data_IF_429246580013
#
_entry.id   IF_429246580013
#
_cell.length_a   1.000
_cell.length_b   1.000
_cell.length_c   1.000
_cell.angle_alpha   90.00
_cell.angle_beta   90.00
_cell.angle_gamma   90.00
#
_symmetry.space_group_name_H-M   'P 1'
#
loop_
_entity.id
_entity.type
_entity.pdbx_description
1 polymer ?
#
# COMPACT_ATOMS: atom_id res chain seq x y z
N UNK A 1 -0.53 -7.59 5.13
CA UNK A 1 -0.14 -6.49 5.13
C UNK A 1 -1.65 -6.34 3.98
N UNK A 2 -2.68 -5.23 4.45
CA UNK A 2 -4.21 -5.28 4.24
C UNK A 2 -4.40 -3.67 3.55
N UNK A 3 -4.80 -3.62 2.11
CA UNK A 3 -5.00 -2.10 1.84
C UNK A 3 -6.55 -2.11 1.53
N UNK A 4 -6.92 -1.12 2.26
CA UNK A 4 -8.78 -0.75 1.86
C UNK A 4 -8.81 -0.04 0.79
N UNK A 5 -9.47 -0.98 -0.20
CA UNK A 5 -10.37 0.05 -1.84
C UNK A 5 -11.47 0.75 -1.27
N UNK A 6 -11.53 1.62 -0.62
CA UNK A 6 -12.75 2.84 -1.09
C UNK A 6 -13.36 3.44 -1.80
N UNK A 7 -14.42 4.48 -2.21
CA UNK A 7 -14.64 5.18 -3.08
C UNK A 7 -16.17 5.56 -2.45
N UNK A 8 -16.89 5.90 -2.69
CA UNK A 8 -18.26 6.79 -3.06
C UNK A 8 -19.29 5.54 -4.07
N UNK A 9 -20.55 5.21 -4.10
CA UNK A 9 -20.87 4.13 -5.06
C UNK A 9 -21.67 5.15 -6.29
N UNK A 10 -20.75 4.28 -7.25
CA UNK A 10 -20.50 4.65 -8.78
C UNK A 10 -19.31 5.30 -9.15
N UNK A 11 -18.12 5.45 -8.40
CA UNK A 11 -16.67 6.03 -8.95
C UNK A 11 -15.77 4.87 -9.56
N UNK A 12 -16.19 3.46 -10.01
CA UNK A 12 -15.27 2.15 -10.39
C UNK A 12 -14.44 1.48 -9.11
N UNK A 13 -15.27 1.94 -8.26
CA UNK A 13 -14.20 0.74 -6.98
C UNK A 13 -13.98 -0.67 -7.21
N UNK A 14 -15.26 -1.33 -7.52
CA UNK A 14 -15.17 -2.84 -7.67
C UNK A 14 -15.06 -3.35 -9.15
N UNK A 15 -15.19 -2.24 -9.93
CA UNK A 15 -14.41 -2.74 -11.21
C UNK A 15 -12.92 -2.76 -11.50
N UNK A 16 -12.37 -1.73 -10.43
CA UNK A 16 -10.77 -1.50 -10.00
C UNK A 16 -10.20 -2.52 -9.06
N UNK A 17 -11.23 -3.44 -8.14
CA UNK A 17 -10.96 -4.31 -7.47
C UNK A 17 -11.05 -5.69 -8.10
N UNK A 18 -11.76 -5.84 -9.22
CA UNK A 18 -11.84 -7.05 -10.34
C UNK A 18 -10.61 -7.02 -10.82
N UNK A 19 -10.63 -5.78 -11.75
CA UNK A 19 -9.59 -5.66 -12.53
C UNK A 19 -7.68 -6.03 -11.31
N UNK A 20 -7.96 -5.48 -10.12
CA UNK A 20 -6.08 -6.03 -9.49
C UNK A 20 -6.45 -7.44 -9.04
N UNK A 21 -7.62 -7.92 -8.90
CA UNK A 21 -7.77 -9.79 -8.71
C UNK A 21 -7.29 -10.38 -9.42
N UNK A 22 -8.39 -9.95 -10.65
CA UNK A 22 -8.17 -10.49 -11.92
C UNK A 22 -6.74 -11.08 -12.70
N UNK A 23 -5.99 -9.68 -12.61
CA UNK A 23 -4.39 -10.14 -12.56
C UNK A 23 -3.79 -10.97 -11.75
N UNK A 24 -4.14 -11.08 -10.31
CA UNK A 24 -3.52 -11.68 -9.26
C UNK A 24 -4.51 -13.18 -9.72
N UNK A 25 -4.79 -13.54 -10.48
CA UNK A 25 -5.88 -14.69 -10.70
C UNK A 25 -4.43 -16.26 -10.69
N UNK A 26 -3.11 -16.01 -10.85
CA UNK A 26 -1.99 -17.36 -10.96
C UNK A 26 -1.44 -17.28 -9.60
N UNK A 27 -2.05 -16.70 -8.56
CA UNK A 27 -1.97 -16.25 -7.16
C UNK A 27 -2.64 -17.52 -6.02
N UNK A 28 -3.99 -18.18 -6.86
CA UNK A 28 -4.01 -19.46 -6.77
C UNK A 28 -3.45 -20.24 -5.40
N UNK A 29 -2.02 -20.37 -6.34
CA UNK A 29 -0.74 -21.45 -5.95
C UNK A 29 0.09 -20.77 -4.55
N UNK A 30 -0.54 -19.68 -4.17
CA UNK A 30 0.64 -19.36 -3.11
C UNK A 30 0.54 -20.10 -1.66
N UNK A 31 1.44 -20.31 -1.07
CA UNK A 31 1.19 -21.37 0.32
C UNK A 31 0.76 -19.98 1.45
N UNK A 32 -0.27 -20.43 1.83
CA UNK A 32 -1.19 -19.31 2.75
C UNK A 32 -2.11 -18.45 2.36
N UNK A 33 -2.71 -18.04 1.19
CA UNK A 33 -3.80 -17.83 0.47
C UNK A 33 -4.94 -18.43 1.40
N UNK A 34 -5.66 -17.97 1.44
CA UNK A 34 -7.38 -18.42 2.42
C UNK A 34 -8.03 -16.98 1.32
N UNK A 35 -8.43 -17.81 0.56
CA UNK A 35 -10.02 -17.06 -0.07
C UNK A 35 -11.03 -16.10 0.63
N UNK A 36 -10.80 -15.56 1.06
CA UNK A 36 -12.17 -14.72 1.83
C UNK A 36 -12.50 -13.78 1.00
N UNK A 37 -14.03 -13.73 1.45
CA UNK A 37 -14.91 -13.04 0.27
C UNK A 37 -14.19 -11.23 -0.01
N UNK A 38 -14.05 -10.83 -0.64
CA UNK A 38 -13.58 -9.52 -0.80
C UNK A 38 -12.11 -9.43 -0.30
N UNK A 39 -11.40 -10.08 -0.69
CA UNK A 39 -10.12 -9.65 -0.25
C UNK A 39 -9.25 -10.87 -1.44
N UNK A 40 -8.45 -9.84 -2.46
CA UNK A 40 -7.43 -10.20 -3.31
C UNK A 40 -5.84 -9.99 -2.58
N UNK A 41 -5.48 -11.00 -3.34
CA UNK A 41 -4.14 -11.27 -2.61
C UNK A 41 -3.33 -10.64 -4.62
N UNK A 42 -2.60 -9.91 -4.77
CA UNK A 42 -1.84 -9.60 -5.53
C UNK A 42 -0.22 -9.75 -5.70
N UNK A 43 0.36 -10.11 -6.57
CA UNK A 43 1.95 -10.10 -6.80
C UNK A 43 2.08 -8.28 -7.08
N UNK A 44 2.86 -8.28 -6.80
CA UNK A 44 3.88 -6.71 -6.36
C UNK A 44 4.80 -7.37 -8.12
N UNK A 45 4.65 -6.45 -9.14
CA UNK A 45 5.43 -6.52 -10.30
C UNK A 45 7.07 -5.74 -10.40
N UNK A 46 7.69 -6.91 -10.33
CA UNK A 46 9.19 -6.37 -10.12
C UNK A 46 10.04 -7.46 -11.43
N UNK A 47 10.32 -6.65 -12.50
CA UNK A 47 10.82 -6.75 -13.61
C UNK A 47 12.32 -7.61 -13.35
N UNK A 48 13.23 -6.93 -11.84
CA UNK A 48 13.98 -8.00 -10.91
C UNK A 48 14.53 -9.64 -11.08
N UNK A 49 13.09 -9.69 -11.12
CA UNK A 49 13.26 -11.47 -10.63
C UNK A 49 13.00 -11.99 -11.95
N UNK A 50 12.11 -11.83 -12.80
CA UNK A 50 12.59 -11.72 -14.47
C UNK A 50 13.91 -12.01 -15.02
N UNK A 51 14.19 -10.91 -14.83
CA UNK A 51 15.95 -10.92 -15.11
C UNK A 51 16.69 -12.55 -14.36
N UNK A 52 16.64 -12.59 -13.50
CA UNK A 52 17.19 -13.23 -12.35
C UNK A 52 16.84 -14.74 -12.59
N UNK A 53 15.31 -15.05 -13.08
CA UNK A 53 14.97 -16.32 -13.30
C UNK A 53 15.34 -17.01 -14.40
N UNK A 54 15.84 -15.66 -15.52
CA UNK A 54 16.77 -15.84 -17.07
C UNK A 54 17.95 -16.44 -16.82
N UNK A 55 18.63 -15.26 -15.96
CA UNK A 55 19.77 -15.71 -15.38
C UNK A 55 20.78 -17.01 -14.64
N UNK A 56 19.71 -17.41 -13.81
CA UNK A 56 19.95 -18.71 -12.98
C UNK A 56 19.19 -19.88 -13.69
N UNK A 57 18.40 -19.78 -14.73
CA UNK A 57 17.10 -20.84 -15.34
C UNK A 57 16.44 -21.41 -14.32
N UNK A 58 15.77 -20.52 -13.76
CA UNK A 58 15.36 -21.36 -12.22
C UNK A 58 13.93 -21.91 -12.98
N UNK A 59 13.40 -22.62 -11.90
CA UNK A 59 12.76 -23.52 -12.12
C UNK A 59 10.81 -22.02 -11.90
N UNK A 60 11.31 -21.84 -10.54
CA UNK A 60 10.30 -21.06 -10.44
C UNK A 60 10.66 -19.45 -9.74
N UNK A 61 9.44 -18.78 -10.06
CA UNK A 61 9.35 -17.06 -9.39
C UNK A 61 8.67 -17.14 -8.84
N UNK A 62 9.26 -16.35 -7.28
CA UNK A 62 7.64 -16.43 -6.50
C UNK A 62 8.19 -14.74 -6.41
N UNK A 63 7.01 -13.90 -6.55
CA UNK A 63 6.79 -12.48 -6.77
C UNK A 63 6.20 -12.39 -5.00
N UNK A 64 6.65 -11.08 -4.56
CA UNK A 64 6.12 -10.53 -3.05
C UNK A 64 4.40 -9.95 -3.32
N UNK A 65 3.90 -10.33 -2.36
CA UNK A 65 2.71 -10.02 -2.54
C UNK A 65 2.01 -9.03 -1.11
N UNK A 66 0.85 -8.45 -1.88
CA UNK A 66 -0.22 -7.54 -0.92
C UNK A 66 -1.75 -7.78 -0.73
N UNK A 67 -2.45 -7.67 -0.32
CA UNK A 67 -3.79 -8.06 -0.18
C UNK A 67 -4.34 -6.59 -0.06
N UNK A 68 -5.39 -6.49 -1.28
CA UNK A 68 -6.38 -5.65 -1.33
C UNK A 68 -7.71 -6.13 -0.91
N UNK A 69 -8.56 -5.21 -0.36
CA UNK A 69 -9.55 -5.54 0.73
C UNK A 69 -10.27 -4.67 0.00
N UNK A 70 -11.94 -4.81 -0.67
CA UNK A 70 -12.78 -4.49 -0.97
C UNK A 70 -13.78 -3.82 -0.03
N UNK A 71 -13.66 -2.85 0.11
CA UNK A 71 -14.41 -2.06 2.01
C UNK A 71 -15.88 -1.37 0.62
N UNK A 72 -16.77 -2.06 1.21
CA UNK A 72 -18.28 -1.50 0.55
C UNK A 72 -18.48 -0.27 1.20
N UNK A 73 -18.79 0.00 -0.31
CA UNK A 73 -18.88 1.53 -0.53
C UNK A 73 -19.92 2.42 0.72
N UNK A 74 -19.41 3.59 1.26
CA UNK A 74 -19.66 4.61 2.26
C UNK A 74 -21.25 4.65 2.19
N UNK A 75 -21.78 4.81 2.77
CA UNK A 75 -23.48 5.73 3.12
C UNK A 75 -23.19 7.06 4.38
N UNK A 76 -23.47 7.85 3.78
CA UNK A 76 -23.49 9.40 4.38
C UNK A 76 -24.23 8.95 5.73
N UNK A 77 -24.00 9.48 7.18
CA UNK A 77 -24.04 8.97 8.29
C UNK A 77 -23.79 7.79 8.94
N UNK A 78 -22.30 7.15 8.11
CA UNK A 78 -21.97 5.94 8.93
C UNK A 78 -21.44 5.89 9.99
N UNK A 79 -21.40 7.40 10.56
CA UNK A 79 -20.20 7.59 11.81
C UNK A 79 -21.82 7.37 13.04
N UNK A 80 -22.62 7.94 12.66
CA UNK A 80 -24.32 7.61 13.37
C UNK A 80 -24.71 6.58 13.94
N UNK A 81 -24.14 5.09 13.31
CA UNK A 81 -23.88 4.24 14.30
C UNK A 81 -24.73 3.27 13.64
N UNK A 82 -25.80 3.81 12.43
CA UNK A 82 -26.95 2.66 11.54
C UNK A 82 -25.87 1.77 10.72
N UNK A 83 -25.94 0.48 11.17
CA UNK A 83 -26.23 -0.47 10.42
C UNK A 83 -24.95 -0.56 9.64
N UNK A 84 -24.90 -0.16 8.33
CA UNK A 84 -23.93 -0.35 7.34
C UNK A 84 -22.39 0.16 7.49
N UNK A 85 -23.06 1.49 7.98
CA UNK A 85 -21.73 2.69 8.47
C UNK A 85 -20.91 2.17 9.46
N UNK A 86 -21.64 1.58 10.69
CA UNK A 86 -20.18 0.81 11.37
C UNK A 86 -19.57 -0.14 10.75
N UNK A 87 -20.25 -1.71 9.82
CA UNK A 87 -18.95 -2.45 9.41
C UNK A 87 -18.06 -1.46 8.65
N UNK A 88 -18.64 -0.80 7.63
CA UNK A 88 -17.32 0.18 7.06
C UNK A 88 -16.42 0.92 7.41
N UNK A 89 -16.51 1.42 8.79
CA UNK A 89 -15.66 1.81 9.57
C UNK A 89 -14.48 1.18 10.40
N UNK A 90 -15.15 -0.52 10.67
CA UNK A 90 -14.48 -1.70 11.40
C UNK A 90 -13.51 -2.04 9.77
N UNK A 91 -13.86 -2.28 8.71
CA UNK A 91 -13.60 -2.73 7.29
C UNK A 91 -11.81 -1.86 7.64
N UNK A 92 -12.19 -0.45 7.66
CA UNK A 92 -11.27 0.06 7.79
C UNK A 92 -10.15 0.17 8.49
N UNK A 93 -10.63 -0.26 9.98
CA UNK A 93 -9.81 -0.29 11.43
C UNK A 93 -8.48 -1.85 10.98
N UNK A 94 -9.71 -2.75 10.34
CA UNK A 94 -8.60 -3.39 9.88
C UNK A 94 -7.44 -3.63 9.08
N UNK A 95 -7.11 -2.69 7.92
CA UNK A 95 -6.41 -2.31 6.91
C UNK A 95 -5.39 -1.40 7.69
N UNK A 96 -4.15 -1.98 6.85
CA UNK A 96 -3.05 -0.47 7.13
C UNK A 96 -2.84 0.42 6.26
N UNK A 97 -3.46 0.83 5.18
CA UNK A 97 -3.37 1.81 4.05
C UNK A 97 -5.04 1.62 3.55
N UNK A 98 -5.09 3.02 3.03
CA UNK A 98 -6.11 2.82 2.44
C UNK A 98 -6.03 3.50 0.29
N UNK A 99 -6.64 3.02 0.01
CA UNK A 99 -6.44 3.43 -1.38
C UNK A 99 -7.85 4.13 -1.86
N UNK A 100 -8.29 5.14 -2.25
CA UNK A 100 -9.51 6.01 -2.14
C UNK A 100 -9.65 6.17 -3.96
N UNK A 101 -10.75 5.55 -4.40
CA UNK A 101 -10.85 5.62 -5.81
C UNK A 101 -11.98 6.83 -6.17
N UNK A 102 -11.74 7.95 -6.51
CA UNK A 102 -12.26 8.97 -6.65
C UNK A 102 -12.52 9.26 -8.16
N UNK A 103 -14.11 9.72 -8.91
CA UNK A 103 -14.61 9.91 -9.89
C UNK A 103 -13.66 11.18 -10.46
N UNK A 104 -13.31 10.85 -11.48
CA UNK A 104 -12.75 12.48 -12.27
C UNK A 104 -13.23 12.92 -13.61
N UNK A 105 -14.63 12.44 -13.81
CA UNK A 105 -14.95 12.33 -15.02
C UNK A 105 -16.55 12.57 -15.48
N UNK A 106 -17.33 12.80 -16.42
CA UNK A 106 -18.97 12.86 -16.73
C UNK A 106 -18.84 11.52 -17.53
N UNK A 107 -20.18 11.56 -17.27
CA UNK A 107 -20.55 10.05 -17.82
C UNK A 107 -22.29 9.92 -17.82
N UNK A 108 -23.01 10.23 -18.56
CA UNK A 108 -24.66 11.10 -18.58
C UNK A 108 -25.51 9.45 -18.28
N UNK A 109 -24.87 8.26 -18.48
CA UNK A 109 -25.24 7.28 -18.35
C UNK A 109 -24.98 6.32 -17.16
N UNK A 110 -23.88 7.15 -16.21
CA UNK A 110 -23.49 6.64 -14.52
C UNK A 110 -23.91 7.79 -13.54
N UNK A 111 -24.98 7.53 -13.18
CA UNK A 111 -25.44 7.79 -12.16
C UNK A 111 -24.12 8.84 -10.76
N UNK A 112 -24.51 9.97 -10.71
CA UNK A 112 -23.76 10.06 -9.42
C UNK A 112 -24.25 10.21 -8.20
N UNK A 113 -24.18 9.82 -7.31
CA UNK A 113 -24.81 9.49 -5.87
C UNK A 113 -25.30 11.08 -5.48
N UNK A 114 -24.75 12.33 -5.55
CA UNK A 114 -25.04 13.68 -5.70
C UNK A 114 -25.04 14.72 -6.83
N UNK A 115 -25.57 13.94 -7.67
CA UNK A 115 -26.13 14.70 -8.94
C UNK A 115 -24.79 15.41 -9.84
N UNK A 116 -23.70 15.67 -9.33
CA UNK A 116 -22.30 15.97 -9.82
C UNK A 116 -21.47 15.30 -9.31
N UNK A 117 -20.19 15.39 -10.69
CA UNK A 117 -18.92 15.08 -10.49
C UNK A 117 -18.25 16.02 -9.43
N UNK A 118 -17.81 16.03 -8.41
CA UNK A 118 -16.98 16.92 -7.77
C UNK A 118 -16.30 15.81 -6.92
N UNK A 119 -14.68 15.95 -7.14
CA UNK A 119 -13.82 14.95 -6.85
C UNK A 119 -13.26 15.26 -5.46
N UNK A 120 -13.58 16.61 -5.21
CA UNK A 120 -12.72 17.14 -3.66
C UNK A 120 -14.47 17.14 -2.84
N UNK A 121 -15.25 17.10 -3.21
CA UNK A 121 -16.56 17.28 -2.40
C UNK A 121 -16.84 15.36 -1.59
N UNK A 122 -16.40 14.52 -2.63
CA UNK A 122 -16.52 13.28 -2.53
C UNK A 122 -15.39 12.58 -1.92
N UNK A 123 -14.39 13.16 -1.44
CA UNK A 123 -12.71 12.98 -0.84
C UNK A 123 -13.24 13.44 0.53
N UNK A 124 -13.84 14.99 0.71
CA UNK A 124 -14.31 15.25 1.89
C UNK A 124 -15.42 14.78 2.34
N UNK A 125 -16.12 14.15 1.82
CA UNK A 125 -17.57 13.22 2.48
C UNK A 125 -17.22 12.03 3.12
N UNK A 126 -16.30 11.31 2.91
CA UNK A 126 -15.43 10.19 3.29
C UNK A 126 -14.31 10.52 4.31
N UNK A 127 -13.71 11.43 4.27
CA UNK A 127 -12.90 11.83 4.91
C UNK A 127 -13.52 12.54 6.52
N UNK A 128 -14.61 12.93 6.45
CA UNK A 128 -15.29 13.67 7.57
C UNK A 128 -16.03 12.36 8.21
N UNK A 129 -16.60 11.34 7.37
CA UNK A 129 -16.90 10.42 8.66
C UNK A 129 -15.92 9.46 8.94
N UNK A 130 -14.33 9.20 8.47
CA UNK A 130 -13.41 9.07 9.50
C UNK A 130 -12.88 10.32 10.15
N UNK A 131 -13.35 10.98 10.27
CA UNK A 131 -12.92 12.79 11.27
C UNK A 131 -13.63 11.94 12.84
N UNK A 132 -15.05 11.97 12.12
CA UNK A 132 -15.99 11.58 13.42
C UNK A 132 -15.75 10.89 13.93
N UNK A 133 -15.91 9.17 13.15
CA UNK A 133 -15.11 8.18 14.33
C UNK A 133 -14.16 8.13 15.21
N UNK A 134 -13.01 9.50 14.51
CA UNK A 134 -11.72 9.22 15.09
C UNK A 134 -11.96 10.36 16.04
N UNK A 135 -12.96 11.03 16.42
CA UNK A 135 -13.27 12.50 17.36
C UNK A 135 -14.10 11.61 18.19
N UNK A 136 -14.38 10.57 18.21
CA UNK A 136 -15.32 10.00 19.16
C UNK A 136 -14.21 8.85 20.00
N UNK A 137 -12.87 8.40 18.99
CA UNK A 137 -12.10 7.86 19.99
C UNK A 137 -10.96 8.79 21.08
N UNK A 138 -10.66 9.74 20.23
CA UNK A 138 -9.74 10.74 21.16
C UNK A 138 -10.82 11.26 22.35
N UNK A 139 -12.12 11.65 22.01
CA UNK A 139 -12.87 12.35 23.31
C UNK A 139 -13.03 10.83 24.25
N UNK A 140 -13.00 9.92 24.39
CA UNK A 140 -12.96 8.69 25.31
C UNK A 140 -11.70 8.47 25.42
N UNK A 141 -10.82 8.54 25.13
CA UNK A 141 -9.30 8.21 25.48
C UNK A 141 -9.15 9.66 26.40
N UNK A 142 -9.43 10.70 26.13
CA UNK A 142 -9.21 12.15 26.69
C UNK A 142 -9.56 11.90 27.71
N UNK A 143 -11.21 11.67 28.12
CA UNK A 143 -11.76 11.16 29.39
C UNK A 143 -10.83 10.40 30.40
N UNK A 144 -10.47 9.54 30.00
CA UNK A 144 -9.18 8.29 30.57
C UNK A 144 -8.34 9.19 30.91
N UNK A 145 -7.57 9.51 30.02
CA UNK A 145 -6.13 10.44 30.43
C UNK A 145 -6.04 11.59 31.39
N UNK A 146 -7.45 12.43 31.33
CA UNK A 146 -7.85 13.19 32.64
C UNK A 146 -8.00 12.62 33.98
N UNK A 147 -8.60 11.49 33.79
CA UNK A 147 -8.62 10.56 34.96
C UNK A 147 -7.52 10.17 35.67
N UNK A 148 -6.47 9.65 34.76
CA UNK A 148 -5.75 9.44 35.15
C UNK A 148 -4.22 10.33 35.52
N UNK A 149 -4.37 11.43 35.03
CA UNK A 149 -3.43 12.91 35.47
C UNK A 149 -3.60 12.73 36.91
N UNK A 150 -4.97 12.83 37.33
CA UNK A 150 -5.17 13.34 39.33
C UNK A 150 -4.10 12.77 39.70
N UNK A 151 -3.70 10.50 39.20
CA UNK A 151 -2.94 10.04 39.90
C UNK A 151 -1.53 10.16 39.61
N UNK A 152 -1.11 10.33 38.02
CA UNK A 152 0.03 10.61 37.94
C UNK A 152 0.44 12.30 36.70
N UNK A 153 0.86 12.38 37.15
CA UNK A 153 1.65 13.71 36.33
C UNK A 153 2.26 13.48 34.66
N UNK A 154 2.50 12.34 34.84
CA UNK A 154 3.65 12.28 33.35
C UNK A 154 2.51 11.87 32.31
N UNK A 155 1.30 11.47 32.64
CA UNK A 155 -0.24 11.65 31.49
C UNK A 155 -0.15 13.20 31.12
N UNK A 156 0.54 13.82 31.22
CA UNK A 156 0.05 15.35 30.57
C UNK A 156 0.51 15.23 29.73
N UNK A 157 1.53 14.38 28.86
CA UNK A 157 2.23 14.27 27.28
C UNK A 157 1.45 13.94 26.17
N UNK A 158 0.66 12.70 26.95
CA UNK A 158 -0.59 11.71 26.05
C UNK A 158 -1.51 13.29 26.16
N UNK A 159 -2.33 13.95 27.15
CA UNK A 159 -3.19 14.87 26.73
C UNK A 159 -2.41 15.72 26.18
N UNK A 160 -1.15 16.65 26.28
CA UNK A 160 -1.11 17.68 24.99
C UNK A 160 -1.05 17.06 23.47
N UNK A 161 -0.44 15.82 23.26
CA UNK A 161 -0.93 15.17 21.81
C UNK A 161 -2.56 15.00 21.77
N UNK A 162 -3.09 14.40 22.67
CA UNK A 162 -4.47 14.16 22.33
C UNK A 162 -5.24 15.56 21.93
N UNK A 163 -5.04 16.52 22.67
CA UNK A 163 -5.62 18.02 22.67
C UNK A 163 -5.14 18.39 20.55
N UNK A 164 -3.77 18.32 20.28
CA UNK A 164 -3.14 18.65 19.39
C UNK A 164 -3.96 17.78 17.87
N UNK A 165 -4.62 16.33 18.51
CA UNK A 165 -4.64 15.58 16.97
C UNK A 165 -6.46 16.19 16.82
N UNK A 166 -7.22 16.15 18.23
CA UNK A 166 -8.88 16.56 18.52
C UNK A 166 -8.91 17.77 18.15
N UNK A 167 -8.02 18.93 18.05
CA UNK A 167 -7.90 20.31 17.32
C UNK A 167 -8.02 20.38 15.92
N UNK A 168 -7.29 18.87 15.16
CA UNK A 168 -6.68 18.79 13.93
C UNK A 168 -8.13 18.61 13.43
N UNK A 169 -8.20 17.48 13.72
CA UNK A 169 -10.09 16.85 13.47
C UNK A 169 -11.22 17.52 13.73
N UNK A 170 -11.30 18.54 14.54
CA UNK A 170 -12.67 19.59 14.83
C UNK A 170 -11.88 20.68 13.63
N UNK A 171 -10.48 20.82 13.37
CA UNK A 171 -10.69 22.08 11.91
C UNK A 171 -10.82 20.93 10.54
N UNK A 172 -11.40 19.90 10.79
CA UNK A 172 -11.87 19.25 9.43
C UNK A 172 -10.72 18.77 8.63
N UNK A 173 -9.54 18.47 9.42
CA UNK A 173 -8.73 18.00 8.62
C UNK A 173 -8.33 16.58 9.53
N UNK A 174 -7.24 15.45 8.65
CA UNK A 174 -7.09 13.97 8.90
C UNK A 174 -5.47 14.18 9.90
N UNK A 175 -6.01 13.58 10.74
CA UNK A 175 -4.61 13.82 11.36
C UNK A 175 -3.09 13.14 11.06
N UNK A 176 -3.46 12.61 9.79
CA UNK A 176 -2.12 12.00 8.82
C UNK A 176 -1.39 13.54 8.19
N UNK A 177 -2.31 14.59 8.23
CA UNK A 177 -1.51 15.88 8.53
C UNK A 177 -0.75 16.88 9.45
N UNK A 178 -1.20 16.21 10.82
CA UNK A 178 0.05 16.55 11.64
C UNK A 178 1.33 16.02 11.41
N UNK A 179 2.56 16.57 11.63
CA UNK A 179 4.13 16.14 12.10
C UNK A 179 4.19 15.35 13.23
N UNK A 180 4.32 14.48 13.66
CA UNK A 180 4.47 13.45 14.68
C UNK A 180 5.49 12.50 14.62
N UNK A 181 6.23 12.45 15.95
CA UNK A 181 7.30 11.47 16.19
C UNK A 181 7.36 10.10 16.19
N UNK A 182 8.36 9.42 16.03
CA UNK A 182 7.81 8.10 16.53
C UNK A 182 7.09 7.78 18.46
N UNK A 183 7.95 8.41 19.06
CA UNK A 183 7.39 8.42 20.59
C UNK A 183 5.68 9.31 20.39
N UNK A 184 5.32 9.64 19.53
CA UNK A 184 4.08 10.23 19.53
C UNK A 184 2.88 9.33 19.22
N UNK A 185 3.56 8.50 17.74
CA UNK A 185 3.03 7.76 17.21
C UNK A 185 2.85 6.27 17.99
N UNK A 186 3.76 6.37 18.33
CA UNK A 186 3.55 4.83 19.80
C UNK A 186 2.72 4.91 20.96
N UNK A 187 3.04 6.24 21.32
CA UNK A 187 1.84 6.72 22.54
C UNK A 187 0.58 6.08 22.29
N UNK A 188 0.29 6.69 20.77
CA UNK A 188 -1.61 6.47 20.18
C UNK A 188 -1.43 5.78 19.68
N UNK A 189 -0.69 4.53 18.94
CA UNK A 189 -0.88 3.37 18.14
C UNK A 189 -2.09 2.38 18.53
N UNK A 190 -2.43 2.43 20.24
CA UNK A 190 -3.93 1.67 20.51
C UNK A 190 -5.37 2.48 20.50
N UNK A 191 -5.06 3.37 19.81
CA UNK A 191 -6.12 4.09 19.13
C UNK A 191 -6.76 4.30 17.99
N UNK A 192 -5.59 3.16 16.93
CA UNK A 192 -5.95 2.67 15.81
C UNK A 192 -6.94 3.96 15.24
N UNK A 193 -6.39 5.28 15.08
CA UNK A 193 -7.17 6.45 14.43
C UNK A 193 -6.86 5.82 12.73
N UNK A 194 -8.10 6.42 12.44
CA UNK A 194 -8.42 5.88 10.41
C UNK A 194 -7.82 7.12 9.99
N UNK A 195 -7.95 8.18 10.49
CA UNK A 195 -7.57 9.31 9.63
C UNK A 195 -5.62 9.13 9.80
N UNK A 196 -4.91 8.62 10.84
CA UNK A 196 -3.91 8.48 10.84
C UNK A 196 -2.95 7.22 9.63
N UNK A 197 -4.00 6.52 8.66
CA UNK A 197 -3.60 5.98 7.82
C UNK A 197 -3.16 6.44 6.30
N UNK A 198 -2.04 6.12 6.30
CA UNK A 198 -1.44 6.27 4.88
C UNK A 198 -2.85 6.12 3.71
N UNK A 199 -2.87 7.40 2.82
CA UNK A 199 -3.87 7.22 2.01
C UNK A 199 -2.81 6.96 0.41
N UNK A 200 -4.04 6.44 -0.71
CA UNK A 200 -3.22 6.73 -1.97
C UNK A 200 -4.22 7.22 -3.21
N UNK A 201 -4.57 8.26 -3.48
CA UNK A 201 -6.07 8.82 -4.41
C UNK A 201 -5.76 8.17 -5.86
N UNK A 202 -6.34 7.46 -6.07
CA UNK A 202 -6.86 7.07 -7.84
C UNK A 202 -8.00 8.08 -8.58
N UNK A 203 -7.29 9.06 -8.98
CA UNK A 203 -8.49 9.50 -9.82
C UNK A 203 -8.72 9.00 -11.13
N UNK A 204 -9.75 8.25 -11.15
CA UNK A 204 -10.66 7.45 -12.32
C UNK A 204 -11.14 8.62 -13.22
N UNK A 205 -10.71 8.39 -14.65
CA UNK A 205 -10.15 9.17 -15.78
C UNK A 205 -11.33 8.23 -16.43
N UNK A 206 -12.00 9.02 -17.78
CA UNK A 206 -11.91 8.54 -19.15
C UNK A 206 -11.29 8.46 -19.68
N UNK A 207 -11.29 7.11 -21.13
CA UNK A 207 -10.03 7.03 -21.93
C UNK A 207 -9.25 8.14 -22.47
N UNK A 208 -10.35 9.44 -22.67
CA UNK A 208 -10.10 10.42 -23.43
C UNK A 208 -9.09 11.77 -22.84
N UNK A 209 -9.57 10.99 -21.48
CA UNK A 209 -8.26 11.66 -20.28
C UNK A 209 -7.19 11.41 -19.91
N UNK A 210 -7.00 10.04 -20.53
CA UNK A 210 -5.59 9.23 -19.95
C UNK A 210 -4.33 10.51 -20.93
N UNK A 211 -3.56 10.21 -20.18
CA UNK A 211 -2.36 11.14 -20.49
C UNK A 211 -2.56 12.67 -20.95
N UNK A 212 -3.60 13.43 -20.13
CA UNK A 212 -3.58 14.64 -20.22
C UNK A 212 -3.34 15.20 -19.34
N UNK A 213 -2.13 15.54 -18.87
CA UNK A 213 -1.45 16.16 -17.54
C UNK A 213 -2.35 17.68 -17.06
N UNK A 214 -2.82 17.86 -17.80
CA UNK A 214 -3.47 19.68 -17.51
C UNK A 214 -5.15 19.36 -17.26
N UNK A 215 -5.47 18.26 -16.68
CA UNK A 215 -6.99 17.60 -16.53
C UNK A 215 -7.01 18.39 -14.96
N UNK A 216 -8.32 19.21 -15.06
CA UNK A 216 -8.66 20.26 -14.06
C UNK A 216 -9.28 19.76 -12.99
N UNK A 217 -9.87 18.27 -12.90
CA UNK A 217 -10.40 17.42 -11.93
C UNK A 217 -9.10 16.73 -11.31
N UNK A 218 -8.25 16.30 -11.76
CA UNK A 218 -7.20 15.47 -11.72
C UNK A 218 -6.03 16.47 -10.62
N UNK A 219 -6.43 17.57 -11.30
CA UNK A 219 -5.13 18.77 -10.28
C UNK A 219 -5.85 18.90 -9.37
N UNK A 220 -7.38 19.18 -9.25
CA UNK A 220 -7.76 19.90 -7.77
C UNK A 220 -8.07 18.28 -7.19
N UNK A 221 -7.68 17.20 -7.36
CA UNK A 221 -7.45 15.65 -6.84
C UNK A 221 -5.61 15.84 -6.14
N UNK A 222 -4.68 16.02 -6.84
CA UNK A 222 -3.39 16.66 -6.65
C UNK A 222 -3.24 17.41 -5.52
N UNK A 223 -4.05 18.96 -6.08
CA UNK A 223 -3.48 20.33 -5.40
C UNK A 223 -4.25 19.77 -3.54
N UNK A 224 -5.64 18.54 -3.40
CA UNK A 224 -5.74 18.22 -2.22
C UNK A 224 -4.97 17.55 -1.42
N UNK A 225 -4.30 16.33 -1.92
CA UNK A 225 -3.70 15.00 -1.68
C UNK A 225 -2.37 15.74 -1.46
N UNK A 226 -1.98 16.93 -1.87
CA UNK A 226 -0.76 17.71 -1.35
C UNK A 226 -0.95 18.23 -0.17
N UNK A 227 -1.45 18.47 0.42
CA UNK A 227 -1.95 18.86 1.88
C UNK A 227 -2.04 17.68 2.47
N UNK A 228 -2.28 16.84 2.40
CA UNK A 228 -2.55 15.72 3.05
C UNK A 228 -0.93 14.63 3.32
N UNK A 229 -0.13 15.32 1.96
CA UNK A 229 1.17 14.59 1.76
C UNK A 229 0.91 13.39 1.53
N UNK A 230 -0.33 12.69 0.70
CA UNK A 230 -0.60 11.58 -0.26
C UNK A 230 -0.22 12.15 -1.90
N UNK A 231 -0.32 11.04 -2.54
CA UNK A 231 -0.10 10.68 -3.77
C UNK A 231 -1.31 10.39 -4.71
N UNK A 232 -1.50 10.94 -6.04
CA UNK A 232 -2.47 10.52 -6.78
C UNK A 232 -1.56 9.72 -8.10
N UNK A 233 -2.43 8.79 -8.44
CA UNK A 233 -2.60 8.49 -9.62
C UNK A 233 -3.72 7.93 -10.60
N UNK A 234 -3.44 8.86 -11.80
CA UNK A 234 -5.03 8.82 -12.77
C UNK A 234 -4.55 7.72 -13.01
N UNK A 235 -5.93 7.05 -13.26
CA UNK A 235 -6.06 5.65 -14.38
C UNK A 235 -7.42 5.63 -14.61
N UNK A 236 -7.61 5.19 -16.09
CA UNK A 236 -9.04 4.71 -16.65
C UNK A 236 -9.59 3.07 -15.93
N UNK A 237 -10.11 3.03 -14.95
CA UNK A 237 -10.62 2.00 -14.84
C UNK A 237 -11.21 1.00 -15.85
N UNK A 238 -11.94 1.57 -16.91
CA UNK A 238 -12.74 0.50 -17.56
C UNK A 238 -11.03 0.05 -18.76
N UNK A 239 -10.18 0.85 -18.62
CA UNK A 239 -9.52 0.57 -19.55
C UNK A 239 -8.78 -0.67 -19.02
N UNK A 240 -7.91 -0.38 -17.46
CA UNK A 240 -7.30 -1.38 -16.88
C UNK A 240 -8.50 -2.54 -16.88
N UNK A 241 -9.93 -2.80 -16.55
CA UNK A 241 -10.76 -3.91 -16.44
C UNK A 241 -10.12 -4.68 -18.03
N UNK A 242 -10.38 -4.09 -19.46
CA UNK A 242 -9.89 -4.54 -20.20
C UNK A 242 -8.45 -5.06 -20.48
N UNK A 243 -7.71 -4.18 -20.11
CA UNK A 243 -5.69 -5.01 -19.87
C UNK A 243 -6.22 -6.14 -19.08
N UNK A 244 -6.25 -6.02 -17.92
CA UNK A 244 -6.50 -7.61 -17.11
C UNK A 244 -7.18 -8.70 -17.31
N UNK A 245 -7.42 -8.78 -18.67
CA UNK A 245 -7.76 -9.86 -19.35
C UNK A 245 -6.99 -10.09 -20.63
N UNK A 246 -5.98 -9.16 -21.04
CA UNK A 246 -4.97 -9.98 -21.56
C UNK A 246 -3.93 -10.41 -21.45
N UNK A 247 -3.27 -11.33 -22.18
CA UNK A 247 -1.81 -11.73 -21.90
C UNK A 247 -0.86 -11.43 -22.72
N UNK A 248 0.16 -11.44 -22.15
CA UNK A 248 1.30 -11.33 -22.72
C UNK A 248 1.79 -10.30 -23.85
N UNK A 249 1.70 -10.84 -24.88
CA UNK A 249 1.94 -9.71 -25.97
C UNK A 249 0.60 -9.10 -26.40
N UNK A 250 -0.71 -9.38 -26.25
CA UNK A 250 -1.67 -8.87 -26.44
C UNK A 250 -1.75 -7.62 -25.64
N UNK A 251 -1.75 -7.53 -24.14
CA UNK A 251 -1.20 -6.70 -23.59
C UNK A 251 -0.79 -5.63 -23.60
N UNK A 252 0.84 -6.14 -23.99
CA UNK A 252 2.21 -5.30 -24.09
C UNK A 252 1.58 -4.54 -25.37
N UNK A 253 1.16 -4.97 -26.63
CA UNK A 253 0.24 -4.20 -28.12
C UNK A 253 -0.32 -3.10 -27.22
N UNK A 254 -1.34 -3.20 -26.53
CA UNK A 254 -2.47 -2.43 -26.42
C UNK A 254 -1.99 -1.51 -25.37
N UNK A 255 -1.15 -1.74 -24.65
CA UNK A 255 -0.50 -0.40 -23.95
C UNK A 255 0.68 0.17 -24.76
N UNK A 256 1.70 -0.09 -25.12
CA UNK A 256 2.12 0.58 -26.60
C UNK A 256 1.10 1.34 -27.38
N UNK A 257 -0.18 0.87 -28.04
CA UNK A 257 -1.09 1.55 -28.75
C UNK A 257 -1.82 3.12 -27.77
N UNK A 258 -1.59 2.75 -26.60
CA UNK A 258 -2.49 3.50 -25.60
C UNK A 258 -1.19 4.43 -24.82
N UNK A 259 0.12 4.57 -25.96
CA UNK A 259 1.46 4.92 -25.21
C UNK A 259 1.38 5.02 -23.89
N UNK A 260 1.19 4.14 -23.27
CA UNK A 260 1.89 3.53 -21.65
C UNK A 260 3.29 3.01 -21.90
N UNK A 261 3.44 3.31 -20.67
CA UNK A 261 4.83 2.12 -20.59
C UNK A 261 4.20 0.71 -19.84
N UNK A 262 3.39 1.03 -18.52
CA UNK A 262 3.01 0.15 -17.79
C UNK A 262 1.48 0.46 -17.53
N UNK A 263 0.47 -0.66 -17.08
CA UNK A 263 -0.37 -0.53 -16.46
C UNK A 263 -0.93 0.05 -15.18
N UNK A 264 -2.03 1.10 -15.53
CA UNK A 264 -2.42 2.10 -13.88
C UNK A 264 -2.03 1.00 -12.97
N UNK A 265 -2.81 -0.49 -12.81
CA UNK A 265 -2.99 -1.05 -11.98
C UNK A 265 -1.29 -1.60 -11.49
N UNK A 266 -0.72 -1.61 -12.14
CA UNK A 266 0.58 -1.44 -11.90
C UNK A 266 1.44 -0.82 -10.94
N UNK A 267 1.13 0.69 -11.28
CA UNK A 267 1.26 1.54 -10.74
C UNK A 267 0.62 2.05 -9.36
N UNK A 268 -0.19 1.20 -9.36
CA UNK A 268 -1.25 1.55 -8.22
C UNK A 268 -0.88 0.11 -7.07
N UNK A 269 0.06 -0.82 -7.62
CA UNK A 269 0.34 -1.73 -6.59
C UNK A 269 1.90 -1.31 -6.14
N UNK A 270 2.89 -0.87 -6.83
CA UNK A 270 3.83 -0.52 -6.75
C UNK A 270 3.92 0.81 -5.85
N UNK A 271 2.82 1.19 -6.04
CA UNK A 271 2.72 2.92 -4.87
C UNK A 271 2.19 2.89 -3.57
N UNK A 272 1.17 1.52 -3.67
CA UNK A 272 0.49 0.84 -2.49
C UNK A 272 1.64 0.00 -1.49
N UNK A 273 2.72 -0.61 -2.45
CA UNK A 273 3.80 -1.43 -1.86
C UNK A 273 4.68 -0.42 -0.72
N UNK A 274 5.27 0.82 -1.49
CA UNK A 274 5.77 1.87 -0.79
C UNK A 274 5.39 2.63 -0.23
N UNK A 275 3.38 2.83 -0.37
CA UNK A 275 2.77 3.82 0.44
C UNK A 275 3.15 3.08 2.08
N UNK A 276 3.04 1.66 1.97
CA UNK A 276 3.77 0.74 3.59
C UNK A 276 4.45 0.48 3.77
N UNK A 277 5.55 1.56 3.87
CA UNK A 277 7.09 1.46 4.19
C UNK A 277 7.72 0.09 3.50
N UNK A 278 7.24 -0.24 2.38
CA UNK A 278 7.78 -1.87 2.20
C UNK A 278 8.78 -1.89 0.96
N UNK A 279 9.67 -2.90 1.07
CA UNK A 279 10.42 -3.29 -0.21
C UNK A 279 10.79 -4.91 -0.27
N UNK A 280 11.63 -5.38 -0.76
CA UNK A 280 12.08 -6.46 -1.58
C UNK A 280 13.07 -6.97 -1.18
N UNK A 281 13.96 -7.83 -0.57
CA UNK A 281 15.08 -8.38 -0.99
C UNK A 281 15.18 -9.94 -1.40
N UNK A 282 16.01 -9.97 -2.25
CA UNK A 282 15.41 -11.14 -3.63
C UNK A 282 16.53 -12.61 -2.81
N UNK A 283 16.24 -13.21 -3.28
CA UNK A 283 17.06 -14.52 -3.45
C UNK A 283 17.29 -15.18 -4.73
N UNK A 284 18.26 -15.82 -4.90
CA UNK A 284 18.26 -16.15 -6.68
C UNK A 284 18.60 -17.33 -6.76
N UNK A 285 18.52 -18.76 -7.43
CA UNK A 285 19.10 -20.38 -6.85
C UNK A 285 17.72 -20.58 -8.27
N UNK A 286 18.83 -22.00 -8.88
CA UNK A 286 17.94 -22.61 -9.91
C UNK A 286 17.09 -23.53 -9.01
N UNK A 287 16.60 -23.52 -8.11
CA UNK A 287 14.93 -24.29 -7.49
C UNK A 287 14.16 -23.24 -7.60
N UNK A 288 14.55 -21.91 -7.26
CA UNK A 288 13.87 -20.78 -7.35
C UNK A 288 14.62 -19.16 -7.11
N UNK A 289 13.68 -18.65 -8.21
CA UNK A 289 13.75 -16.85 -7.46
C UNK A 289 12.78 -16.16 -6.87
N UNK A 290 12.86 -15.75 -5.88
CA UNK A 290 12.08 -14.90 -5.20
C UNK A 290 12.08 -13.28 -4.37
N UNK A 291 11.49 -12.88 -4.54
CA UNK A 291 11.68 -12.03 -3.30
C UNK A 291 10.61 -11.17 -1.93
N UNK A 292 11.08 -11.49 -1.30
CA UNK A 292 10.74 -11.24 0.30
C UNK A 292 10.61 -10.39 0.60
N UNK A 293 9.00 -9.82 1.16
CA UNK A 293 9.10 -8.60 1.44
C UNK A 293 9.10 -8.39 2.80
N UNK A 294 9.59 -7.00 3.18
CA UNK A 294 10.15 -6.59 4.33
C UNK A 294 9.64 -4.61 4.34
N UNK A 295 9.70 -4.44 5.63
CA UNK A 295 9.93 -3.27 6.25
C UNK A 295 11.18 -2.75 5.46
N UNK A 296 10.84 -0.99 5.44
CA UNK A 296 12.17 -0.08 5.50
C UNK A 296 12.86 0.24 7.11
N UNK A 297 14.53 0.01 6.56
CA UNK A 297 14.89 -0.21 8.15
C UNK A 297 15.13 -1.37 8.61
N UNK A 298 14.50 -2.71 8.18
CA UNK A 298 14.48 -3.91 8.88
C UNK A 298 15.89 -4.59 8.41
N UNK A 299 16.37 -4.83 9.65
CA UNK A 299 17.79 -5.57 9.72
C UNK A 299 18.06 -7.11 9.43
N UNK A 300 19.09 -7.57 9.04
CA UNK A 300 19.61 -8.66 8.37
C UNK A 300 19.22 -9.78 9.16
N UNK A 301 19.44 -10.06 10.54
CA UNK A 301 18.38 -11.11 11.08
C UNK A 301 16.80 -11.13 11.07
N UNK A 302 16.51 -9.80 11.43
CA UNK A 302 15.33 -10.13 11.28
C UNK A 302 14.51 -10.39 9.36
N UNK A 303 15.61 -9.60 8.51
CA UNK A 303 15.11 -10.05 7.10
C UNK A 303 15.31 -11.65 6.64
N UNK A 304 15.94 -12.40 7.60
CA UNK A 304 16.22 -13.80 7.42
C UNK A 304 15.20 -14.60 7.86
N UNK A 305 14.42 -14.13 9.36
CA UNK A 305 13.56 -14.42 10.22
C UNK A 305 12.39 -14.48 9.41
N UNK A 306 11.91 -13.52 8.28
CA UNK A 306 11.48 -13.92 7.03
C UNK A 306 11.53 -15.44 6.23
N UNK A 307 12.36 -15.96 6.03
CA UNK A 307 12.92 -17.19 5.15
C UNK A 307 11.95 -17.96 6.32
N UNK A 308 12.70 -18.37 7.33
CA UNK A 308 12.31 -19.27 8.77
C UNK A 308 12.87 -18.77 9.69
N UNK A 309 12.11 -18.84 10.60
CA UNK A 309 13.13 -18.73 12.28
C UNK A 309 14.11 -18.98 12.67
N UNK A 310 14.87 -20.24 12.35
CA UNK A 310 15.97 -20.85 12.35
C UNK A 310 17.11 -19.80 11.83
N UNK A 311 17.06 -19.31 10.65
CA UNK A 311 18.03 -18.60 10.17
C UNK A 311 18.03 -17.56 10.74
N UNK A 312 16.95 -17.01 11.76
CA UNK A 312 17.30 -16.04 11.72
C UNK A 312 17.45 -15.62 13.39
N UNK A 313 17.43 -17.55 14.39
CA UNK A 313 18.24 -17.83 15.48
C UNK A 313 19.51 -18.02 15.29
N UNK A 314 19.74 -18.44 14.06
CA UNK A 314 21.69 -19.27 14.38
C UNK A 314 21.89 -17.98 13.41
N UNK A 315 21.52 -16.73 12.92
CA UNK A 315 22.22 -16.10 11.72
C UNK A 315 23.99 -15.65 12.39
N UNK A 316 24.92 -15.82 11.29
CA UNK A 316 25.92 -15.47 11.69
C UNK A 316 26.02 -14.26 10.69
N UNK A 317 25.97 -14.43 9.41
CA UNK A 317 26.56 -12.93 8.49
C UNK A 317 25.24 -13.59 6.75
N UNK A 318 25.02 -12.18 6.73
CA UNK A 318 24.59 -12.11 5.02
C UNK A 318 25.60 -11.80 3.90
N UNK A 319 25.55 -12.58 2.83
CA UNK A 319 26.49 -12.53 1.91
C UNK A 319 25.41 -11.75 0.86
N UNK A 320 25.76 -10.61 0.73
CA UNK A 320 24.60 -9.48 0.29
C UNK A 320 25.62 -9.25 -1.50
N UNK A 321 24.78 -8.99 -2.51
CA UNK A 321 25.40 -8.57 -3.56
C UNK A 321 23.94 -7.33 -4.32
N UNK A 322 24.37 -6.37 -4.83
CA UNK A 322 23.19 -5.42 -5.36
C UNK A 322 22.75 -5.89 -6.27
N UNK A 323 21.81 -6.00 -7.03
CA UNK A 323 20.91 -6.46 -8.10
C UNK A 323 21.82 -5.64 -9.29
N UNK A 324 22.08 -4.58 -9.29
CA UNK A 324 22.54 -4.35 -10.66
C UNK A 324 23.85 -4.53 -10.62
N UNK A 325 24.82 -4.60 -9.59
CA UNK A 325 26.34 -5.11 -10.31
C UNK A 325 26.20 -6.61 -10.43
N UNK A 326 25.46 -7.87 -9.85
CA UNK A 326 25.18 -8.34 -10.45
C UNK A 326 24.51 -9.01 -12.00
N UNK A 327 23.88 -8.15 -12.39
CA UNK A 327 23.47 -7.91 -13.86
C UNK A 327 24.35 -7.62 -14.57
N UNK A 328 25.39 -6.52 -13.95
CA UNK A 328 26.17 -5.98 -14.56
C UNK A 328 27.63 -7.49 -15.31
N UNK A 329 27.81 -7.51 -14.21
CA UNK A 329 28.56 -8.65 -14.23
C UNK A 329 28.42 -10.31 -14.91
N UNK A 330 27.16 -10.33 -15.17
CA UNK A 330 26.50 -11.16 -15.16
C UNK A 330 26.47 -12.90 -14.72
N UNK A 331 27.01 -12.49 -13.53
CA UNK A 331 27.50 -14.05 -13.20
C UNK A 331 27.78 -13.67 -11.70
N UNK A 332 27.49 -14.49 -10.41
CA UNK A 332 27.92 -14.55 -8.93
C UNK A 332 29.48 -14.78 -8.56
N UNK A 333 30.00 -15.79 -9.97
CA UNK A 333 31.55 -15.55 -10.01
C UNK A 333 32.16 -14.68 -10.30
N UNK A 334 31.48 -13.76 -11.17
CA UNK A 334 32.18 -12.76 -11.29
C UNK A 334 32.37 -11.71 -10.21
N UNK A 335 31.31 -11.41 -9.97
CA UNK A 335 30.72 -10.43 -8.62
C UNK A 335 31.89 -10.80 -7.23
N UNK A 336 32.23 -12.41 -7.32
CA UNK A 336 33.22 -12.41 -6.23
C UNK A 336 34.01 -12.23 -6.56
N UNK A 337 34.99 -12.51 -7.81
CA UNK A 337 36.54 -12.02 -8.17
C UNK A 337 36.69 -10.60 -8.37
N UNK A 338 35.48 -9.62 -8.96
CA UNK A 338 35.56 -8.11 -8.78
C UNK A 338 35.38 -7.94 -6.68
N UNK A 339 35.05 -8.92 -6.28
CA UNK A 339 34.63 -8.27 -4.62
C UNK A 339 33.89 -7.29 -4.52
N UNK A 340 32.55 -7.60 -5.05
CA UNK A 340 31.50 -7.04 -5.08
C UNK A 340 30.85 -7.67 -4.16
N UNK A 341 30.56 -8.85 -3.69
CA UNK A 341 30.28 -9.61 -3.09
C UNK A 341 30.12 -8.98 -1.50
N UNK A 342 29.86 -8.34 -0.58
CA UNK A 342 29.61 -8.28 0.60
C UNK A 342 29.41 -9.37 1.37
N UNK A 343 30.11 -8.89 2.68
CA UNK A 343 29.81 -9.80 3.83
C UNK A 343 29.02 -9.11 5.04
N UNK A 344 27.88 -8.94 5.18
CA UNK A 344 27.33 -7.80 6.35
C UNK A 344 26.43 -8.69 7.36
N UNK A 345 27.11 -7.90 9.05
CA UNK A 345 26.52 -8.46 9.81
C UNK A 345 24.99 -8.01 10.20
N UNK A 346 24.84 -8.21 11.95
CA UNK A 346 23.47 -8.14 12.23
C UNK A 346 22.94 -7.01 12.19
N UNK A 347 23.88 -5.89 12.33
CA UNK A 347 23.68 -4.34 12.05
C UNK A 347 23.04 -4.11 10.61
N UNK A 348 23.38 -5.16 9.55
CA UNK A 348 23.00 -4.00 8.44
C UNK A 348 21.67 -4.15 7.88
N UNK A 349 21.41 -2.90 7.70
CA UNK A 349 20.01 -2.47 6.84
C UNK A 349 19.49 -2.47 5.64
N UNK A 350 18.65 -3.97 5.16
CA UNK A 350 18.66 -4.23 3.96
C UNK A 350 18.63 -3.21 3.17
N UNK A 351 18.49 -3.22 1.99
CA UNK A 351 18.12 -2.23 1.04
C UNK A 351 17.61 -2.88 0.00
N UNK A 352 16.27 -2.30 -0.44
CA UNK A 352 15.88 -2.92 -2.15
C UNK A 352 16.36 -3.42 -3.01
N UNK A 353 15.93 -4.24 -3.52
CA UNK A 353 16.58 -5.48 -4.65
C UNK A 353 17.95 -5.76 -3.96
N UNK A 354 18.34 -5.78 -3.27
CA UNK A 354 19.75 -6.92 -1.76
C UNK A 354 19.38 -8.18 -2.28
N UNK A 355 20.57 -8.76 -3.40
CA UNK A 355 20.53 -10.23 -3.64
C UNK A 355 21.43 -11.17 -2.24
N UNK A 356 20.53 -11.72 -1.68
CA UNK A 356 21.22 -12.17 -0.33
C UNK A 356 21.15 -13.66 -0.03
N UNK A 357 22.58 -14.45 0.79
CA UNK A 357 22.43 -15.44 0.96
C UNK A 357 23.06 -15.42 2.26
N UNK A 358 21.80 -16.10 3.34
CA UNK A 358 22.08 -15.78 4.73
C UNK A 358 23.28 -16.64 4.94
N UNK A 359 23.87 -16.84 6.04
CA UNK A 359 24.65 -17.97 6.76
C UNK A 359 24.51 -18.34 7.95
N UNK A 360 24.01 -19.52 8.50
CA UNK A 360 23.73 -19.41 9.45
C UNK A 360 24.04 -21.17 10.18
N UNK A 361 23.75 -20.88 11.39
CA UNK A 361 24.28 -22.52 12.43
C UNK A 361 23.09 -22.64 13.53
N UNK A 362 22.47 -23.87 13.42
CA UNK A 362 20.74 -24.34 14.65
C UNK A 362 21.72 -25.30 14.75
#
# INVERSE_FOLDING_TARGET
MKIGIVGLPNVGKSTMFNSITNAGAECANYPFCTIEPNVGVVPVPDERLDKLTQMYKSEKTTHAVIEFVDIAGLVKGASKGEGLGNKFLSHIREVDSIVEVVRCFEDENIVHVDGSVDPIRDIETINLELILADLETINKRMERAQKAFKADKKVKVEIDLLNKIKETLEAGKSARTLELNEEELELIKDSFLLTLKPILYIANVSEDQLGNDNDELVNKVKEYASKEKANVIPLCVKIEEELSSLDGEDKKEMLEALGLEESGLDKVIKASYDLLGLMSFLTAGEPEVRAWTIKKGTKAPEAAGKIHSDIQRGFIRAEVVKYDDLIREGSMNAVKEKGLLRSEGKDYIMQDGDIVLFRFNV
#
